data_IF_980428819074
#
_entry.id   IF_980428819074
#
_cell.length_a   1.000
_cell.length_b   1.000
_cell.length_c   1.000
_cell.angle_alpha   90.00
_cell.angle_beta   90.00
_cell.angle_gamma   90.00
#
_symmetry.space_group_name_H-M   'P 1'
#
loop_
_entity.id
_entity.type
_entity.pdbx_description
1 polymer ?
#
# COMPACT_ATOMS: atom_id res chain seq x y z
N UNK A 1 12.46 -9.48 5.15
CA UNK A 1 13.76 -8.54 5.25
C UNK A 1 14.62 -8.87 6.24
N UNK A 2 14.80 -10.81 6.20
CA UNK A 2 15.74 -11.38 6.93
C UNK A 2 17.18 -10.79 6.58
N UNK A 3 17.80 -10.26 7.56
CA UNK A 3 19.25 -9.89 7.28
C UNK A 3 20.03 -9.20 7.08
N UNK A 4 19.39 -7.94 6.71
CA UNK A 4 19.87 -6.42 6.23
C UNK A 4 20.76 -5.76 7.31
N UNK A 5 22.51 -5.59 7.24
CA UNK A 5 22.84 -5.28 8.20
C UNK A 5 23.90 -4.12 8.16
N UNK A 6 22.69 -2.82 7.51
CA UNK A 6 23.21 -1.73 7.16
C UNK A 6 24.65 -1.39 7.65
N UNK A 7 25.21 -1.74 9.44
CA UNK A 7 26.65 -1.53 10.11
C UNK A 7 27.32 -2.17 9.56
N UNK A 8 27.69 -3.69 9.30
CA UNK A 8 28.25 -4.71 8.46
C UNK A 8 28.50 -4.42 6.94
N UNK A 9 27.10 -3.98 6.18
CA UNK A 9 27.18 -3.92 4.67
C UNK A 9 26.16 -2.78 4.17
N UNK A 10 27.22 -1.41 4.02
CA UNK A 10 26.19 -0.39 3.56
C UNK A 10 25.65 -0.89 2.44
N UNK A 11 25.81 -2.14 1.61
CA UNK A 11 25.80 -2.07 0.10
C UNK A 11 23.74 -2.62 0.12
N UNK A 12 23.75 -3.72 1.66
CA UNK A 12 22.37 -3.54 1.81
C UNK A 12 20.96 -3.08 1.69
N UNK A 13 21.19 -1.59 1.60
CA UNK A 13 20.42 -0.76 1.59
C UNK A 13 19.58 -1.26 0.34
N UNK A 14 20.47 -1.05 -0.83
CA UNK A 14 19.56 -1.26 -2.24
C UNK A 14 18.80 -2.82 -2.26
N UNK A 15 18.64 -3.37 -1.24
CA UNK A 15 17.78 -4.33 -1.26
C UNK A 15 16.48 -3.96 -0.96
N UNK A 16 16.40 -2.87 -0.39
CA UNK A 16 15.16 -2.46 0.26
C UNK A 16 14.58 -0.95 -0.43
N UNK A 17 15.26 -1.22 -1.61
CA UNK A 17 15.01 -0.63 -3.07
C UNK A 17 13.49 -1.31 -3.86
N UNK A 18 13.50 -2.01 -4.27
CA UNK A 18 11.94 -2.68 -4.80
C UNK A 18 10.80 -2.42 -3.79
N UNK A 19 11.05 -2.86 -2.76
CA UNK A 19 10.28 -2.51 -1.58
C UNK A 19 10.02 -0.75 -1.45
N UNK A 20 10.42 -0.32 -1.50
CA UNK A 20 10.56 1.28 -1.52
C UNK A 20 9.82 2.00 -2.51
N UNK A 21 10.45 2.11 -3.72
CA UNK A 21 9.55 2.39 -4.92
C UNK A 21 8.36 2.23 -5.38
N UNK A 22 7.64 0.85 -5.11
CA UNK A 22 6.83 0.22 -5.14
C UNK A 22 5.96 0.60 -3.69
N UNK A 23 6.54 0.87 -3.09
CA UNK A 23 5.38 1.50 -1.90
C UNK A 23 5.00 2.63 -2.74
N UNK A 24 6.03 3.63 -2.33
CA UNK A 24 6.11 5.25 -2.73
C UNK A 24 5.34 5.67 -4.19
N UNK A 25 5.31 4.33 -5.17
CA UNK A 25 4.29 4.04 -6.51
C UNK A 25 2.71 4.31 -6.09
N UNK A 26 2.96 3.32 -4.88
CA UNK A 26 1.19 3.23 -4.98
C UNK A 26 0.59 4.26 -3.67
N UNK A 27 1.59 4.60 -2.52
CA UNK A 27 0.93 5.80 -2.30
C UNK A 27 0.77 7.13 -3.08
N UNK A 28 1.67 7.52 -4.18
CA UNK A 28 1.87 8.66 -5.05
C UNK A 28 0.23 8.29 -5.95
N UNK A 29 0.33 7.36 -6.59
CA UNK A 29 -1.07 6.86 -7.07
C UNK A 29 -2.10 7.39 -6.60
N UNK A 30 -2.13 7.30 -4.94
CA UNK A 30 -3.74 7.03 -4.45
C UNK A 30 -3.70 8.19 -3.90
N UNK A 31 -2.47 9.31 -3.81
CA UNK A 31 -2.95 11.10 -3.67
C UNK A 31 -3.30 11.53 -5.08
N UNK A 32 -2.26 10.73 -6.20
CA UNK A 32 -2.60 11.93 -7.15
C UNK A 32 -3.69 11.02 -7.75
N UNK A 33 -4.92 10.38 -7.58
CA UNK A 33 -6.11 9.99 -7.70
C UNK A 33 -7.08 11.32 -6.98
N UNK A 34 -6.96 11.58 -5.66
CA UNK A 34 -7.92 12.39 -4.95
C UNK A 34 -7.31 13.64 -5.98
N UNK A 35 -5.92 14.43 -6.35
CA UNK A 35 -5.67 15.49 -6.64
C UNK A 35 -6.77 15.71 -8.11
N UNK A 36 -6.04 14.79 -8.89
CA UNK A 36 -6.97 14.61 -10.54
C UNK A 36 -8.42 15.10 -9.93
N UNK A 37 -9.04 14.06 -9.44
CA UNK A 37 -10.36 14.66 -9.72
C UNK A 37 -11.07 15.80 -8.08
N UNK A 38 -10.10 16.27 -7.42
CA UNK A 38 -10.42 17.94 -7.14
C UNK A 38 -10.00 18.75 -8.06
N UNK A 39 -9.05 18.96 -8.81
CA UNK A 39 -8.98 19.61 -9.96
C UNK A 39 -10.31 19.51 -11.02
N UNK A 40 -10.49 18.07 -11.39
CA UNK A 40 -12.32 18.12 -12.13
C UNK A 40 -12.80 18.74 -11.51
N UNK A 41 -13.28 18.69 -10.46
CA UNK A 41 -14.24 19.46 -9.72
C UNK A 41 -13.88 20.76 -9.27
N UNK A 42 -13.02 21.53 -9.93
CA UNK A 42 -12.32 23.08 -9.58
C UNK A 42 -12.09 23.22 -8.11
N UNK A 43 -12.12 22.03 -7.49
CA UNK A 43 -11.48 22.10 -5.61
C UNK A 43 -9.83 22.28 -5.66
N UNK A 44 -9.69 23.56 -5.20
CA UNK A 44 -7.87 23.97 -5.13
C UNK A 44 -7.74 22.65 -4.59
N UNK A 45 -6.30 21.77 -4.77
CA UNK A 45 -5.61 21.46 -3.84
C UNK A 45 -4.10 21.05 -3.90
N UNK A 46 -3.53 20.83 -3.40
CA UNK A 46 -1.89 21.22 -3.48
C UNK A 46 -1.48 19.80 -4.51
N UNK A 47 -0.38 19.75 -4.57
CA UNK A 47 0.32 18.47 -4.97
C UNK A 47 0.52 17.73 -3.93
N UNK A 48 0.85 16.37 -4.45
CA UNK A 48 1.14 15.04 -2.79
C UNK A 48 2.15 15.28 -2.64
N UNK A 49 2.67 15.74 -1.23
CA UNK A 49 3.85 16.07 -0.38
C UNK A 49 4.21 14.64 0.18
N UNK A 50 5.09 13.88 0.32
CA UNK A 50 5.56 12.76 1.53
C UNK A 50 6.36 13.48 2.56
N UNK A 51 5.54 12.86 3.73
CA UNK A 51 6.43 13.09 5.53
C UNK A 51 7.29 11.80 5.70
N UNK A 52 8.55 12.18 5.06
CA UNK A 52 9.43 11.20 5.73
C UNK A 52 9.49 10.85 7.13
N UNK A 53 9.68 10.00 7.15
CA UNK A 53 10.08 8.69 8.76
C UNK A 53 11.24 8.47 8.91
N UNK A 54 11.80 8.54 10.10
CA UNK A 54 12.81 7.75 10.72
C UNK A 54 12.76 6.36 10.71
N UNK A 55 13.38 5.80 9.93
CA UNK A 55 13.11 4.09 10.19
C UNK A 55 12.82 3.01 11.24
N UNK A 56 13.37 3.98 12.47
CA UNK A 56 13.37 3.14 13.39
C UNK A 56 12.01 3.25 14.31
N UNK A 57 11.29 4.61 13.71
CA UNK A 57 9.80 4.75 14.01
C UNK A 57 9.13 4.33 13.63
N UNK A 58 9.14 4.40 12.38
CA UNK A 58 8.09 3.41 10.75
C UNK A 58 8.62 2.89 10.14
N UNK A 59 8.77 1.55 10.19
CA UNK A 59 9.44 0.50 9.04
C UNK A 59 8.92 1.25 7.94
N UNK A 60 8.57 1.72 7.42
CA UNK A 60 7.82 2.03 5.96
C UNK A 60 8.39 3.17 5.52
N UNK A 61 9.39 3.76 6.93
CA UNK A 61 10.26 5.27 6.10
C UNK A 61 9.34 6.24 5.80
N UNK A 62 7.92 6.32 6.03
CA UNK A 62 7.38 7.67 5.37
C UNK A 62 5.77 7.54 6.23
N UNK A 63 5.15 8.77 6.99
CA UNK A 63 4.11 8.71 7.65
C UNK A 63 3.02 9.38 6.47
N UNK A 64 3.12 8.49 4.99
CA UNK A 64 2.38 8.67 3.91
C UNK A 64 2.72 9.81 3.03
N UNK A 65 1.78 9.88 2.12
CA UNK A 65 1.42 11.23 1.03
C UNK A 65 0.49 11.85 1.36
N UNK A 66 0.51 13.42 1.35
CA UNK A 66 -0.54 13.65 1.74
C UNK A 66 -1.58 15.00 1.04
N UNK A 67 -2.36 14.96 0.00
CA UNK A 67 -2.89 16.43 -0.42
C UNK A 67 -3.56 17.27 0.73
N UNK A 68 -3.46 18.87 0.79
CA UNK A 68 -4.14 19.72 1.13
C UNK A 68 -5.30 19.84 0.46
N UNK A 69 -6.60 20.38 0.64
CA UNK A 69 -7.52 20.66 0.31
C UNK A 69 -7.46 22.27 0.51
N UNK A 70 -7.64 23.19 -0.57
CA UNK A 70 -7.48 24.41 0.34
C UNK A 70 -8.98 25.21 0.02
N UNK A 71 -9.71 24.45 -0.63
CA UNK A 71 -10.74 25.13 -0.64
C UNK A 71 -11.75 24.11 -0.11
N UNK A 72 -13.46 24.44 0.23
CA UNK A 72 -14.60 23.84 0.52
C UNK A 72 -15.13 23.47 -0.64
N UNK A 73 -15.91 21.82 -0.07
CA UNK A 73 -16.18 21.05 -0.97
C UNK A 73 -17.69 21.13 -0.84
N UNK A 74 -18.63 22.00 -1.72
CA UNK A 74 -20.07 21.90 -1.27
C UNK A 74 -20.70 21.16 -2.36
N UNK A 75 -19.99 20.11 -3.11
CA UNK A 75 -21.10 19.27 -3.78
C UNK A 75 -20.86 17.75 -2.96
N UNK A 76 -22.12 17.04 -2.72
CA UNK A 76 -21.84 15.62 -2.28
C UNK A 76 -21.61 14.97 -3.22
N UNK A 77 -21.82 14.96 -4.41
CA UNK A 77 -20.98 13.82 -5.65
C UNK A 77 -19.40 13.79 -6.07
N UNK A 78 -19.14 15.73 -5.78
CA UNK A 78 -17.74 16.02 -5.63
C UNK A 78 -16.88 15.14 -4.59
N UNK A 79 -17.22 15.52 -3.22
CA UNK A 79 -16.97 14.66 -2.32
C UNK A 79 -16.37 13.35 -2.73
N UNK A 80 -17.74 12.42 -2.67
CA UNK A 80 -17.62 11.10 -3.05
C UNK A 80 -16.55 10.34 -3.79
N UNK A 81 -16.51 11.52 -5.12
CA UNK A 81 -15.66 10.86 -6.30
C UNK A 81 -14.18 11.13 -6.04
N UNK A 82 -14.08 12.14 -5.39
CA UNK A 82 -12.29 12.81 -4.55
C UNK A 82 -12.44 11.98 -3.53
N UNK A 83 -13.01 11.59 -2.50
CA UNK A 83 -12.77 10.38 -1.48
C UNK A 83 -12.26 9.01 -2.24
N UNK A 84 -13.28 8.55 -3.45
CA UNK A 84 -13.13 6.97 -3.64
C UNK A 84 -12.15 6.97 -4.74
N UNK A 85 -11.46 8.15 -5.28
CA UNK A 85 -10.74 7.96 -6.46
C UNK A 85 -9.21 7.69 -5.49
N UNK A 86 -8.69 8.31 -4.53
CA UNK A 86 -7.50 7.55 -3.83
C UNK A 86 -7.24 6.19 -3.74
N UNK A 87 -8.35 5.56 -2.94
CA UNK A 87 -8.13 4.32 -2.44
C UNK A 87 -8.21 3.70 -4.28
N UNK A 88 -9.08 3.89 -4.99
CA UNK A 88 -9.26 2.84 -6.34
C UNK A 88 -7.83 3.15 -6.94
N UNK A 89 -7.25 4.13 -7.18
CA UNK A 89 -5.99 4.41 -7.88
C UNK A 89 -4.86 3.65 -7.14
N UNK A 90 -4.78 3.60 -5.62
CA UNK A 90 -3.93 3.13 -4.95
C UNK A 90 -4.27 1.48 -4.89
N UNK A 91 -5.15 0.86 -4.70
CA UNK A 91 -5.79 -0.57 -4.95
C UNK A 91 -5.06 -1.24 -6.36
N UNK A 92 -5.75 0.14 -7.59
CA UNK A 92 -5.05 -0.41 -8.70
C UNK A 92 -3.32 -0.92 -9.01
N UNK A 93 -2.93 -0.18 -8.58
CA UNK A 93 -1.25 0.17 -8.96
C UNK A 93 -0.95 -1.41 -7.55
N UNK A 94 -1.40 -1.45 -6.53
CA UNK A 94 -1.13 -2.18 -5.37
C UNK A 94 -1.42 -3.66 -5.94
N UNK A 95 -2.45 -3.76 -6.66
CA UNK A 95 -3.27 -4.85 -7.45
C UNK A 95 -1.84 -5.26 -8.36
N UNK A 96 -1.81 -4.51 -9.18
CA UNK A 96 0.05 -4.43 -10.05
C UNK A 96 0.85 -5.07 -9.34
N UNK A 97 1.54 -4.90 -8.75
CA UNK A 97 2.45 -5.25 -7.59
C UNK A 97 2.71 -6.51 -7.30
N UNK A 98 1.15 -6.62 -6.92
CA UNK A 98 1.35 -7.97 -6.10
C UNK A 98 1.22 -9.32 -7.56
N UNK A 99 0.58 -9.16 -8.52
CA UNK A 99 0.89 -9.68 -10.27
C UNK A 99 2.46 -9.83 -10.03
N UNK A 100 2.89 -8.83 -10.29
CA UNK A 100 4.02 -8.85 -10.30
C UNK A 100 4.89 -9.24 -9.25
N UNK A 101 4.73 -9.19 -8.32
CA UNK A 101 5.72 -9.67 -7.01
C UNK A 101 5.22 -11.07 -6.41
N UNK A 102 3.96 -11.82 -6.47
CA UNK A 102 3.71 -13.13 -6.75
C UNK A 102 4.65 -13.85 -7.18
N UNK A 103 5.32 -13.91 -8.29
CA UNK A 103 5.64 -14.91 -9.38
C UNK A 103 7.31 -14.59 -8.92
N UNK A 104 7.68 -13.74 -8.42
CA UNK A 104 8.95 -13.80 -7.92
C UNK A 104 9.43 -14.09 -6.40
N UNK A 105 8.47 -13.99 -5.64
CA UNK A 105 7.91 -14.81 -4.28
C UNK A 105 8.53 -16.06 -4.17
N UNK A 106 8.91 -16.59 -3.13
CA UNK A 106 9.73 -17.65 -2.78
C UNK A 106 8.95 -19.03 -2.12
N UNK A 107 8.81 -20.15 -2.12
CA UNK A 107 8.02 -20.95 -1.30
C UNK A 107 8.79 -21.50 -0.08
N UNK A 108 8.63 -21.47 0.81
CA UNK A 108 9.29 -22.02 2.21
C UNK A 108 8.03 -22.85 3.03
N UNK A 109 9.02 -23.74 3.26
CA UNK A 109 8.66 -24.62 4.64
C UNK A 109 8.15 -23.83 5.28
N UNK A 110 6.69 -24.05 6.34
CA UNK A 110 5.93 -23.68 7.24
C UNK A 110 7.67 -23.72 8.82
N UNK A 111 8.38 -22.94 8.66
CA UNK A 111 8.73 -22.96 9.93
C UNK A 111 7.75 -22.32 11.24
N UNK A 112 7.69 -22.79 12.78
CA UNK A 112 7.18 -22.33 13.83
C UNK A 112 7.93 -21.42 14.23
N UNK A 113 7.87 -19.93 13.38
CA UNK A 113 8.29 -18.97 13.58
C UNK A 113 8.26 -17.98 14.80
N UNK A 114 8.62 -18.49 15.83
CA UNK A 114 9.00 -17.79 17.08
C UNK A 114 9.91 -16.57 16.84
N UNK A 115 8.21 -15.34 16.39
CA UNK A 115 8.71 -14.48 16.23
C UNK A 115 9.17 -13.46 14.51
N UNK A 116 8.23 -14.42 13.97
CA UNK A 116 7.65 -14.05 12.32
C UNK A 116 6.61 -13.27 12.48
N UNK A 117 6.55 -11.97 11.60
CA UNK A 117 4.92 -11.71 11.33
C UNK A 117 4.48 -12.25 10.43
N UNK A 118 3.02 -13.10 10.84
CA UNK A 118 2.80 -13.65 10.02
C UNK A 118 1.23 -12.78 9.27
N UNK A 119 1.17 -12.57 8.35
CA UNK A 119 0.54 -11.82 7.75
C UNK A 119 -1.02 -12.39 7.43
N UNK A 120 -1.60 -11.39 7.49
CA UNK A 120 -3.75 -11.97 7.04
C UNK A 120 -3.63 -11.88 5.83
N UNK A 121 -4.60 -13.07 5.48
CA UNK A 121 -5.33 -13.07 4.13
C UNK A 121 -5.95 -12.64 3.79
N UNK A 122 -5.87 -11.76 3.05
CA UNK A 122 -7.34 -11.36 2.47
C UNK A 122 -7.67 -12.15 1.01
N UNK A 123 -8.86 -12.05 0.99
CA UNK A 123 -9.73 -12.84 -0.30
C UNK A 123 -8.86 -12.53 -1.45
N UNK A 124 -8.30 -11.49 -1.75
CA UNK A 124 -7.64 -11.34 -2.78
C UNK A 124 -6.15 -11.87 -3.21
N UNK A 125 -5.61 -12.09 -2.12
CA UNK A 125 -4.34 -12.69 -1.76
C UNK A 125 -4.69 -14.21 -2.13
N UNK A 126 -5.76 -14.53 -1.19
CA UNK A 126 -6.14 -16.19 -1.45
C UNK A 126 -6.34 -16.33 -2.85
N UNK A 127 -6.78 -15.40 -3.40
CA UNK A 127 -7.06 -15.66 -5.04
C UNK A 127 -6.01 -15.71 -5.73
N UNK A 128 -5.23 -15.01 -5.46
CA UNK A 128 -3.43 -14.89 -6.23
C UNK A 128 -3.14 -15.88 -6.06
N UNK A 129 -2.93 -16.21 -5.10
CA UNK A 129 -1.94 -17.48 -4.25
C UNK A 129 -2.49 -18.63 -5.10
N UNK A 130 -4.15 -18.54 -5.10
CA UNK A 130 -4.25 -19.79 -5.93
C UNK A 130 -3.98 -20.29 -7.35
N UNK A 131 -3.87 -19.11 -7.90
CA UNK A 131 -3.67 -18.71 -9.16
C UNK A 131 -2.13 -19.31 -9.18
N UNK A 132 -1.49 -18.67 -8.60
CA UNK A 132 -0.12 -18.32 -9.26
C UNK A 132 0.74 -19.86 -8.47
N UNK A 133 0.09 -20.31 -7.63
CA UNK A 133 0.56 -21.59 -6.49
C UNK A 133 -0.41 -22.88 -6.61
N UNK A 134 -0.58 -23.11 -7.56
CA UNK A 134 -1.95 -24.20 -6.93
C UNK A 134 -1.75 -25.53 -6.23
N UNK A 135 -0.67 -25.58 -6.49
CA UNK A 135 0.39 -27.15 -5.79
C UNK A 135 0.84 -26.82 -4.28
N UNK A 136 0.23 -25.26 -3.68
CA UNK A 136 0.85 -25.43 -2.38
C UNK A 136 0.46 -26.34 -1.40
N UNK A 137 1.41 -26.93 -0.80
CA UNK A 137 1.10 -27.61 0.41
C UNK A 137 0.52 -27.07 1.61
N UNK A 138 0.04 -27.79 2.34
CA UNK A 138 -0.15 -27.02 4.11
C UNK A 138 0.29 -26.98 4.77
N UNK A 139 1.78 -27.47 4.18
CA UNK A 139 2.97 -27.30 5.17
C UNK A 139 3.75 -25.60 4.62
N UNK A 140 3.37 -25.64 3.31
CA UNK A 140 4.50 -24.77 3.02
C UNK A 140 3.55 -23.16 3.43
N UNK A 141 4.64 -21.99 2.86
CA UNK A 141 4.03 -20.40 2.94
C UNK A 141 4.92 -19.95 2.28
N UNK A 142 4.16 -18.62 1.23
CA UNK A 142 4.98 -17.90 0.49
C UNK A 142 5.91 -16.76 1.11
N UNK A 143 7.27 -16.68 0.98
CA UNK A 143 7.91 -15.30 1.69
C UNK A 143 7.88 -14.67 0.30
N UNK A 144 6.98 -13.51 0.61
CA UNK A 144 7.17 -12.28 -0.78
C UNK A 144 8.07 -11.60 -0.81
N UNK A 145 8.08 -11.91 -1.94
CA UNK A 145 9.46 -10.83 -2.65
C UNK A 145 8.90 -9.57 -2.22
N UNK A 146 9.81 -8.74 -2.09
CA UNK A 146 9.60 -7.58 -1.95
C UNK A 146 8.70 -6.04 -2.05
N UNK A 147 8.51 -6.60 -3.82
CA UNK A 147 7.17 -5.60 -4.56
C UNK A 147 5.76 -6.58 -4.02
N UNK A 148 5.69 -7.65 -3.90
CA UNK A 148 4.27 -8.43 -3.64
C UNK A 148 4.24 -7.85 -2.00
N UNK A 149 5.24 -7.90 -1.00
CA UNK A 149 4.91 -7.24 0.18
C UNK A 149 4.77 -5.88 0.39
N UNK A 150 5.15 -5.12 -0.53
CA UNK A 150 4.86 -2.96 -0.71
C UNK A 150 3.30 -3.37 -1.03
N UNK A 151 2.90 -4.24 -2.19
CA UNK A 151 1.48 -4.59 -3.12
C UNK A 151 0.18 -4.96 -1.94
N UNK A 152 0.96 -6.03 -0.85
CA UNK A 152 0.17 -5.90 0.25
C UNK A 152 0.00 -5.02 1.06
N UNK A 153 1.18 -4.47 1.87
CA UNK A 153 0.77 -3.07 2.52
C UNK A 153 0.00 -2.14 2.06
N UNK A 154 0.31 -2.01 0.43
CA UNK A 154 -0.40 -0.99 -0.15
C UNK A 154 -1.70 -1.30 -0.67
N UNK A 155 -2.53 -2.50 -0.48
CA UNK A 155 -3.74 -2.73 0.17
C UNK A 155 -4.47 -2.52 1.65
N UNK A 156 -3.34 -3.08 2.56
CA UNK A 156 -3.77 -2.73 4.07
C UNK A 156 -4.27 -1.29 4.09
N UNK A 157 -3.12 -0.41 3.61
CA UNK A 157 -3.31 0.87 3.86
C UNK A 157 -4.74 1.89 3.04
N UNK A 158 -4.92 0.75 1.89
CA UNK A 158 -5.96 1.50 1.07
C UNK A 158 -7.18 1.44 2.08
N UNK A 159 -7.34 -0.12 2.90
CA UNK A 159 -8.85 -0.93 3.17
C UNK A 159 -8.59 0.06 4.35
N UNK A 160 -7.28 0.67 5.24
CA UNK A 160 -7.77 1.50 6.20
C UNK A 160 -8.15 2.82 6.18
N UNK A 161 -7.35 3.48 5.06
CA UNK A 161 -8.40 4.58 4.54
C UNK A 161 -10.16 4.50 4.09
N UNK A 162 -10.16 3.37 3.41
CA UNK A 162 -11.68 2.98 3.57
C UNK A 162 -12.72 3.11 4.81
N UNK A 163 -12.40 2.92 5.77
CA UNK A 163 -12.78 2.65 6.81
C UNK A 163 -13.53 3.99 7.14
N UNK A 164 -14.90 4.21 7.71
CA UNK A 164 -15.69 5.17 7.84
C UNK A 164 -15.97 6.13 9.29
N UNK A 165 -14.43 6.37 9.35
CA UNK A 165 -13.80 6.59 10.35
C UNK A 165 -13.18 8.38 10.02
N UNK A 166 -13.71 9.20 10.91
CA UNK A 166 -13.25 10.76 10.58
C UNK A 166 -12.50 11.10 9.64
N UNK A 167 -11.40 11.81 9.32
CA UNK A 167 -10.98 12.54 8.27
C UNK A 167 -10.36 11.70 7.16
N UNK A 168 -10.35 9.97 7.59
CA UNK A 168 -10.06 9.04 6.43
C UNK A 168 -11.21 9.49 5.06
N UNK A 169 -10.76 8.77 4.05
CA UNK A 169 -11.16 8.56 2.16
C UNK A 169 -12.61 8.36 2.90
N UNK A 170 -12.67 6.89 3.32
CA UNK A 170 -13.95 6.23 3.60
C UNK A 170 -15.09 7.25 4.68
N UNK A 171 -14.21 7.85 5.99
CA UNK A 171 -15.30 9.11 6.18
C UNK A 171 -15.68 9.67 5.30
N UNK A 172 -15.40 10.28 4.71
CA UNK A 172 -15.98 11.45 3.21
C UNK A 172 -16.57 10.98 2.16
N UNK A 173 -16.23 9.39 2.33
CA UNK A 173 -17.34 8.47 1.28
C UNK A 173 -18.56 8.81 2.07
N UNK A 174 -18.21 7.97 3.34
CA UNK A 174 -20.09 7.70 3.79
C UNK A 174 -20.97 9.10 4.39
N UNK A 175 -19.92 10.45 4.79
CA UNK A 175 -20.56 11.84 4.43
C UNK A 175 -21.22 12.33 3.69
N UNK A 176 -20.68 11.95 2.11
CA UNK A 176 -21.24 12.50 0.96
C UNK A 176 -22.70 11.18 0.54
#
# INVERSE_FOLDING_TARGET
MAGANLLSNPYDIWSGLPFSLTLMLILTFHEFGHFFYAKKHNVQATLPYFIPAPPFIVMIGTFGAFIKILSPIYRKDALLQIGASGPIAGFIIAFFALLVGLPLSSIVEKIDVSGGLILGDSLLMKGLVFIFYPDLSPSQDILLHPIAFAGWIGLLVTMLNLLPIGQLDGGHIAYA
#
